data_IF_109657100783
#
_entry.id   IF_109657100783
#
_cell.length_a   1.000
_cell.length_b   1.000
_cell.length_c   1.000
_cell.angle_alpha   90.00
_cell.angle_beta   90.00
_cell.angle_gamma   90.00
#
_symmetry.space_group_name_H-M   'P 1'
#
loop_
_entity.id
_entity.type
_entity.pdbx_description
1 polymer ?
#
# COMPACT_ATOMS: atom_id res chain seq x y z
N UNK A 1 18.00 8.42 17.96
CA UNK A 1 16.62 8.30 17.87
C UNK A 1 16.26 7.66 18.95
N UNK A 2 16.66 6.33 18.70
CA UNK A 2 15.78 5.21 19.75
C UNK A 2 15.41 5.76 21.37
N UNK A 3 16.87 6.37 21.95
CA UNK A 3 17.11 6.53 23.64
C UNK A 3 16.41 7.70 23.60
N UNK A 4 15.29 8.31 22.99
CA UNK A 4 15.28 10.10 22.84
C UNK A 4 13.58 10.00 22.80
N UNK A 5 13.35 9.25 22.74
CA UNK A 5 11.63 9.07 21.97
C UNK A 5 10.86 7.95 22.79
N UNK A 6 9.46 8.15 22.90
CA UNK A 6 8.75 6.91 23.41
C UNK A 6 8.27 6.35 22.13
N UNK A 7 8.30 6.60 21.24
CA UNK A 7 7.57 6.09 19.61
C UNK A 7 7.82 6.80 18.72
N UNK A 8 8.27 6.05 17.89
CA UNK A 8 8.03 6.37 16.18
C UNK A 8 6.81 6.09 15.82
N UNK A 9 5.86 7.02 15.05
CA UNK A 9 5.19 6.78 13.94
C UNK A 9 5.70 6.82 12.15
N UNK A 10 6.16 5.28 12.18
CA UNK A 10 6.47 5.11 10.38
C UNK A 10 5.57 5.31 9.53
N UNK A 11 5.57 6.16 9.02
CA UNK A 11 4.86 6.04 7.61
C UNK A 11 4.87 4.91 6.66
N UNK A 12 4.14 4.13 6.61
CA UNK A 12 4.31 2.53 6.04
C UNK A 12 3.22 2.63 4.69
N UNK A 13 2.86 4.17 4.16
CA UNK A 13 2.45 4.19 3.09
C UNK A 13 2.62 5.39 2.05
N UNK A 14 2.26 5.55 0.66
CA UNK A 14 2.94 6.02 -0.10
C UNK A 14 3.99 5.99 -1.08
N UNK A 15 4.30 4.15 -0.90
CA UNK A 15 5.73 3.44 -1.31
C UNK A 15 5.47 3.99 -2.56
N UNK A 16 4.21 3.97 -3.49
CA UNK A 16 4.01 3.79 -4.80
C UNK A 16 2.76 5.24 -5.29
N UNK A 17 3.65 5.90 -6.09
CA UNK A 17 2.52 6.88 -6.59
C UNK A 17 3.31 7.53 -7.67
N UNK A 18 1.75 8.06 -8.65
CA UNK A 18 2.62 8.91 -9.76
C UNK A 18 3.35 9.86 -9.84
N UNK A 19 4.38 10.43 -8.86
CA UNK A 19 5.04 11.16 -8.47
C UNK A 19 6.36 10.45 -8.96
N UNK A 20 6.39 9.28 -8.39
CA UNK A 20 7.60 8.45 -8.37
C UNK A 20 7.24 7.77 -9.89
N UNK A 21 6.16 7.39 -10.33
CA UNK A 21 6.28 6.06 -11.47
C UNK A 21 5.20 5.93 -12.68
N UNK A 22 5.40 6.17 -13.61
CA UNK A 22 4.40 6.33 -14.43
C UNK A 22 3.81 4.37 -14.96
N UNK A 23 3.77 4.16 -13.69
CA UNK A 23 2.78 2.69 -13.88
C UNK A 23 2.51 2.46 -12.78
N UNK A 24 1.21 1.47 -12.60
CA UNK A 24 0.20 0.93 -11.65
C UNK A 24 1.48 -0.21 -10.11
N UNK A 25 0.93 0.68 -9.53
CA UNK A 25 1.45 0.09 -8.04
C UNK A 25 0.98 0.38 -6.62
N UNK A 26 1.56 -0.31 -5.63
CA UNK A 26 0.42 -0.30 -4.05
C UNK A 26 1.08 0.67 -3.34
N UNK A 27 0.35 1.42 -2.96
CA UNK A 27 -0.09 2.23 -1.94
C UNK A 27 1.12 2.27 -0.95
N UNK A 28 0.37 0.75 0.33
CA UNK A 28 0.78 0.12 1.22
C UNK A 28 0.75 -1.25 1.75
N UNK A 29 1.53 -1.73 0.61
CA UNK A 29 2.20 -3.35 0.19
C UNK A 29 2.78 -4.03 1.78
N UNK A 30 2.04 -4.97 1.80
CA UNK A 30 2.40 -5.53 3.31
C UNK A 30 4.04 -6.31 3.27
N UNK A 31 4.10 -7.02 1.79
CA UNK A 31 5.28 -7.52 1.56
C UNK A 31 5.42 -7.24 0.16
N UNK A 32 6.92 -7.42 -0.30
CA UNK A 32 7.38 -6.97 -1.94
C UNK A 32 6.52 -8.29 -2.32
N UNK A 33 6.53 -8.07 -4.20
CA UNK A 33 5.84 -9.30 -4.52
C UNK A 33 7.43 -9.98 -5.59
N UNK A 34 7.28 -10.45 -6.34
CA UNK A 34 8.15 -11.83 -7.02
C UNK A 34 8.33 -10.74 -8.17
N UNK A 35 7.55 -10.30 -8.71
CA UNK A 35 7.79 -9.05 -10.20
C UNK A 35 8.34 -7.51 -9.62
N UNK A 36 8.38 -7.30 -8.28
CA UNK A 36 8.58 -5.82 -8.20
C UNK A 36 9.87 -5.51 -9.11
N UNK A 37 10.35 -4.21 -9.32
CA UNK A 37 11.27 -3.91 -9.87
C UNK A 37 12.19 -3.47 -8.75
N UNK A 38 13.93 -4.44 -9.49
CA UNK A 38 14.69 -3.89 -8.62
C UNK A 38 14.75 -3.38 -7.25
N UNK A 39 14.49 -2.03 -7.64
CA UNK A 39 14.53 -0.65 -6.89
C UNK A 39 13.64 -0.26 -5.42
N UNK A 40 12.20 -1.26 -5.83
CA UNK A 40 11.09 -1.27 -5.14
C UNK A 40 10.69 -2.32 -4.47
N UNK A 41 11.95 -3.84 -4.42
CA UNK A 41 11.46 -4.93 -3.25
C UNK A 41 11.44 -4.22 -2.18
N UNK A 42 11.94 -3.50 -1.52
CA UNK A 42 11.67 -2.69 -0.25
C UNK A 42 10.96 -1.78 0.36
N UNK A 43 10.26 -1.77 -0.50
CA UNK A 43 8.93 -0.61 -0.81
C UNK A 43 8.22 -0.87 -0.30
N UNK A 44 8.04 -1.77 0.87
CA UNK A 44 6.65 -2.57 1.88
C UNK A 44 7.01 -2.16 3.01
N UNK A 45 5.68 -2.64 4.25
CA UNK A 45 5.70 -2.62 5.58
C UNK A 45 6.40 -3.29 6.21
N UNK A 46 7.01 -4.76 6.06
CA UNK A 46 7.67 -5.48 6.80
C UNK A 46 9.16 -4.95 6.40
N UNK A 47 9.98 -4.85 5.06
CA UNK A 47 10.97 -4.25 5.39
C UNK A 47 11.36 -3.02 5.62
N UNK A 48 10.17 -2.01 5.81
CA UNK A 48 10.58 -0.69 6.25
C UNK A 48 10.19 -0.64 7.42
N UNK A 49 9.59 -1.56 8.88
CA UNK A 49 9.47 -2.15 9.68
C UNK A 49 11.14 -2.35 10.17
N UNK A 50 11.22 -3.32 9.61
CA UNK A 50 12.78 -4.35 9.71
C UNK A 50 14.16 -3.38 9.77
N UNK A 51 13.94 -2.62 8.88
CA UNK A 51 15.11 -1.33 8.83
C UNK A 51 15.30 -0.77 10.04
N UNK A 52 14.19 -0.40 10.66
CA UNK A 52 14.16 0.35 12.35
C UNK A 52 14.65 -0.40 13.12
N UNK A 53 14.02 -1.75 13.36
CA UNK A 53 14.49 -2.60 14.14
C UNK A 53 15.82 -2.79 14.23
N UNK A 54 16.40 -3.51 12.48
CA UNK A 54 17.89 -3.90 12.67
C UNK A 54 18.99 -2.32 12.60
N UNK A 55 18.00 -0.95 12.78
CA UNK A 55 18.70 0.32 13.29
C UNK A 55 18.57 0.45 15.29
N UNK A 56 18.27 -0.73 16.06
CA UNK A 56 18.16 -0.19 17.11
C UNK A 56 17.05 0.48 17.67
N UNK A 57 15.79 0.34 16.68
CA UNK A 57 14.55 0.86 17.61
C UNK A 57 14.05 -0.16 18.29
N UNK A 58 13.50 -0.17 19.47
CA UNK A 58 12.77 -1.59 19.83
C UNK A 58 11.40 -1.34 19.24
N UNK A 59 10.92 -2.90 19.11
CA UNK A 59 10.02 -3.60 18.60
C UNK A 59 8.15 -2.65 18.88
N UNK A 60 8.28 -2.53 20.43
CA UNK A 60 7.29 -1.78 21.33
C UNK A 60 6.99 0.10 20.85
N UNK A 61 8.21 0.36 20.63
CA UNK A 61 8.83 2.26 20.02
C UNK A 61 8.45 1.97 18.76
N UNK A 62 7.89 1.17 17.87
CA UNK A 62 7.03 1.25 16.59
C UNK A 62 6.05 1.53 16.27
N UNK A 63 5.39 2.14 15.76
CA UNK A 63 3.79 2.04 15.60
C UNK A 63 3.79 2.53 13.61
N UNK A 64 2.99 1.71 13.23
CA UNK A 64 2.96 1.12 12.01
C UNK A 64 1.86 1.91 10.99
N UNK A 65 2.04 2.82 10.45
CA UNK A 65 0.84 3.55 9.64
C UNK A 65 0.16 3.20 8.57
N UNK A 66 -1.38 3.61 8.69
CA UNK A 66 -2.19 2.31 8.36
C UNK A 66 -3.17 3.27 7.33
N UNK A 67 -3.11 3.32 6.04
CA UNK A 67 -4.54 4.33 5.08
C UNK A 67 -4.98 3.74 5.09
N UNK A 68 -6.25 5.41 5.83
CA UNK A 68 -7.24 5.11 5.09
C UNK A 68 -7.52 5.81 3.83
N UNK A 69 -6.59 5.89 2.90
CA UNK A 69 -6.89 6.68 1.70
C UNK A 69 -6.03 5.37 0.67
N UNK A 70 -5.74 5.65 -0.86
CA UNK A 70 -5.51 5.11 -2.04
C UNK A 70 -4.92 5.62 -2.59
N UNK A 71 -3.96 5.28 -3.32
CA UNK A 71 -3.26 6.11 -4.63
C UNK A 71 -4.15 5.46 -5.81
N UNK A 72 -3.92 6.53 -6.34
CA UNK A 72 -4.53 6.20 -7.95
C UNK A 72 -4.08 6.70 -9.58
N UNK A 73 -4.28 6.07 -9.95
CA UNK A 73 -3.82 6.27 -11.81
C UNK A 73 -4.91 6.05 -12.60
N UNK A 74 -4.40 6.79 -13.72
CA UNK A 74 -4.86 6.84 -15.10
C UNK A 74 -4.19 5.71 -16.17
N UNK A 75 -4.54 4.75 -16.43
CA UNK A 75 -4.15 3.80 -17.14
C UNK A 75 -4.06 4.04 -18.66
N UNK A 76 -3.23 3.59 -19.20
CA UNK A 76 -2.78 4.12 -21.01
C UNK A 76 -3.96 2.87 -21.60
N UNK A 77 -4.31 1.74 -20.68
CA UNK A 77 -4.80 1.00 -21.47
C UNK A 77 -5.67 0.20 -20.71
N UNK A 78 -7.31 -0.31 -21.25
CA UNK A 78 -8.19 -0.70 -20.63
C UNK A 78 -7.92 -2.47 -20.19
N UNK A 79 -6.79 -2.61 -21.28
CA UNK A 79 -7.05 -4.13 -21.58
C UNK A 79 -5.72 -4.80 -20.61
N UNK A 80 -4.98 -3.47 -19.92
CA UNK A 80 -3.57 -3.84 -19.18
C UNK A 80 -4.53 -3.51 -17.89
N UNK A 81 -4.80 -3.99 -16.89
CA UNK A 81 -5.08 -3.71 -15.64
C UNK A 81 -4.59 -4.17 -14.33
N UNK A 82 -3.44 -4.90 -14.33
CA UNK A 82 -2.26 -5.73 -13.73
C UNK A 82 -1.65 -4.34 -12.61
N UNK A 83 -1.12 -4.52 -11.81
CA UNK A 83 0.25 -4.32 -11.23
C UNK A 83 1.12 -4.00 -11.96
N UNK A 84 2.19 -3.23 -12.41
CA UNK A 84 2.84 -2.56 -13.52
C UNK A 84 2.81 -2.04 -14.64
N UNK A 85 1.02 -1.94 -14.59
CA UNK A 85 0.48 -1.62 -16.18
C UNK A 85 0.71 -0.43 -16.25
N UNK A 86 1.49 -0.10 -17.56
CA UNK A 86 1.63 1.82 -18.28
C UNK A 86 0.25 2.68 -17.49
N UNK A 87 0.87 3.76 -17.28
CA UNK A 87 -0.14 4.77 -16.89
C UNK A 87 0.16 6.17 -17.53
N UNK A 88 -0.54 6.77 -18.18
CA UNK A 88 -0.75 8.23 -18.97
C UNK A 88 -0.88 9.22 -17.94
N UNK A 89 -1.27 9.04 -16.72
CA UNK A 89 -1.34 10.46 -15.40
C UNK A 89 -1.99 9.62 -14.19
N UNK A 90 -2.33 10.81 -12.99
CA UNK A 90 -2.78 10.08 -11.85
C UNK A 90 -4.13 10.14 -12.54
N UNK A 91 -5.04 9.31 -11.69
CA UNK A 91 -6.43 9.17 -11.27
C UNK A 91 -7.03 10.45 -11.55
N UNK A 92 -8.49 10.69 -12.19
CA UNK A 92 -9.25 11.85 -11.39
C UNK A 92 -9.53 11.91 -10.04
N UNK A 93 -9.73 12.70 -10.43
CA UNK A 93 -10.34 13.76 -8.50
C UNK A 93 -11.52 12.48 -8.12
N UNK A 94 -11.67 12.63 -7.13
CA UNK A 94 -12.71 11.05 -6.17
C UNK A 94 -13.37 12.71 -5.42
N UNK A 95 -14.61 12.12 -5.32
CA UNK A 95 -15.85 13.16 -4.55
C UNK A 95 -15.04 13.23 -3.54
N UNK A 96 -14.52 13.21 -2.40
CA UNK A 96 -14.03 13.03 -1.02
C UNK A 96 -12.71 13.28 -0.54
N UNK A 97 -12.14 12.74 -1.72
CA UNK A 97 -10.10 13.16 -1.44
C UNK A 97 -10.13 14.33 -2.19
N UNK A 98 -11.15 14.83 -3.57
CA UNK A 98 -11.16 15.94 -4.07
C UNK A 98 -10.15 16.32 -4.99
N UNK A 99 -9.12 15.90 -5.22
CA UNK A 99 -7.64 16.12 -6.53
C UNK A 99 -7.17 15.26 -6.76
N UNK A 100 -6.85 14.81 -7.73
CA UNK A 100 -6.43 14.24 -8.80
C UNK A 100 -5.10 12.82 -8.14
N UNK A 101 -5.33 11.30 -8.48
CA UNK A 101 -4.02 11.02 -7.83
C UNK A 101 -4.32 9.91 -6.65
N UNK A 102 -5.04 10.48 -6.32
CA UNK A 102 -5.54 9.38 -4.52
C UNK A 102 -7.50 9.11 -4.85
N UNK A 103 -7.44 8.70 -3.59
CA UNK A 103 -9.17 8.52 -3.02
C UNK A 103 -9.32 7.89 -1.87
N UNK A 104 -10.14 8.46 -0.86
CA UNK A 104 -10.65 7.95 0.23
C UNK A 104 -10.89 6.52 0.20
N UNK A 105 -11.13 6.31 1.55
CA UNK A 105 -11.99 4.49 1.74
C UNK A 105 -13.35 4.65 1.09
N UNK A 106 -14.12 5.85 1.63
CA UNK A 106 -15.36 5.71 1.04
C UNK A 106 -15.88 6.54 -0.22
N UNK A 107 -14.83 6.83 -0.93
CA UNK A 107 -14.29 6.72 -2.47
C UNK A 107 -14.45 5.66 -3.02
N UNK A 108 -13.56 4.76 -2.65
CA UNK A 108 -13.60 3.23 -2.80
C UNK A 108 -14.47 2.89 -2.83
N UNK A 109 -15.51 2.73 -1.54
CA UNK A 109 -16.43 2.07 -1.59
C UNK A 109 -17.83 2.76 -2.63
N UNK A 110 -17.62 4.25 -2.64
CA UNK A 110 -18.74 4.28 -3.86
C UNK A 110 -18.68 4.23 -5.06
N UNK A 111 -17.29 3.85 -5.86
CA UNK A 111 -16.61 3.07 -6.96
C UNK A 111 -16.67 1.68 -7.18
N UNK A 112 -16.89 0.88 -5.60
CA UNK A 112 -17.20 -0.42 -5.67
C UNK A 112 -19.04 -0.43 -5.90
N UNK A 113 -19.43 0.09 -5.20
CA UNK A 113 -21.09 0.36 -5.82
C UNK A 113 -21.29 0.39 -6.59
N UNK A 114 -20.52 1.60 -7.50
CA UNK A 114 -20.79 1.48 -8.98
C UNK A 114 -20.15 0.39 -10.22
N UNK A 115 -20.30 -1.06 -9.38
CA UNK A 115 -19.35 -1.89 -10.53
C UNK A 115 -17.65 -1.71 -11.08
N UNK A 116 -17.04 -0.81 -9.93
CA UNK A 116 -15.82 -1.26 -9.69
C UNK A 116 -15.01 -2.51 -9.41
N UNK A 117 -13.96 -3.12 -10.26
CA UNK A 117 -13.73 -4.32 -10.09
C UNK A 117 -12.96 -4.47 -9.06
N UNK A 118 -12.89 -5.13 -7.94
CA UNK A 118 -11.92 -5.50 -6.59
C UNK A 118 -10.69 -6.48 -7.18
N UNK A 119 -9.82 -6.30 -6.99
CA UNK A 119 -8.80 -7.77 -6.85
C UNK A 119 -8.05 -7.54 -5.65
N UNK A 120 -8.05 -8.63 -5.12
CA UNK A 120 -7.04 -8.68 -4.12
C UNK A 120 -5.84 -9.63 -4.62
N UNK A 121 -4.63 -8.61 -3.86
CA UNK A 121 -3.23 -8.91 -4.20
C UNK A 121 -2.38 -10.24 -3.54
N UNK A 122 -2.60 -11.25 -3.36
CA UNK A 122 -1.75 -12.07 -2.68
C UNK A 122 -0.55 -12.54 -2.19
N UNK A 123 -0.39 -11.53 -2.46
CA UNK A 123 1.52 -11.31 -2.62
C UNK A 123 1.88 -10.45 -1.74
N UNK A 124 1.07 -9.21 -2.07
CA UNK A 124 1.61 -7.73 -1.18
C UNK A 124 0.39 -7.63 -0.19
N UNK A 125 -0.78 -8.95 -0.71
CA UNK A 125 -1.80 -8.82 0.78
C UNK A 125 -2.48 -7.08 0.87
N UNK A 126 -2.91 -6.90 0.06
CA UNK A 126 -3.98 -5.20 -0.03
C UNK A 126 -4.62 -5.78 -1.49
N UNK A 127 -5.79 -5.14 -1.52
CA UNK A 127 -6.40 -5.08 -2.66
C UNK A 127 -5.98 -3.88 -3.47
N UNK A 128 -6.62 -3.89 -5.05
CA UNK A 128 -6.66 -2.82 -5.91
C UNK A 128 -8.08 -2.88 -6.61
N UNK A 129 -8.45 -1.78 -7.02
CA UNK A 129 -9.39 -1.40 -7.78
C UNK A 129 -9.39 -1.00 -8.92
N UNK A 130 -10.22 -1.67 -10.13
CA UNK A 130 -10.36 -0.79 -11.66
C UNK A 130 -11.80 -0.55 -11.63
N UNK A 131 -12.02 0.36 -12.46
CA UNK A 131 -13.02 1.71 -13.06
C UNK A 131 -12.73 2.12 -14.52
N UNK A 132 -12.70 1.22 -15.56
CA UNK A 132 -12.53 1.72 -16.60
C UNK A 132 -11.19 1.93 -16.79
N UNK A 133 -10.48 3.37 -17.16
CA UNK A 133 -8.77 3.32 -16.99
C UNK A 133 -8.67 3.94 -15.62
N UNK A 134 -9.51 4.05 -14.63
CA UNK A 134 -9.06 4.25 -13.16
C UNK A 134 -9.09 3.42 -12.66
N UNK A 135 -7.71 3.38 -11.84
CA UNK A 135 -6.65 2.44 -11.38
C UNK A 135 -6.31 2.66 -9.79
N UNK A 136 -6.67 1.81 -9.17
CA UNK A 136 -6.55 2.33 -7.20
C UNK A 136 -6.23 1.31 -6.52
N UNK A 137 -4.80 1.67 -5.73
CA UNK A 137 -4.53 0.65 -4.44
C UNK A 137 -5.19 1.42 -3.42
N UNK A 138 -5.75 0.76 -2.41
CA UNK A 138 -6.02 0.93 -1.15
C UNK A 138 -5.84 -0.33 -0.44
N UNK A 139 -6.40 -0.03 0.68
CA UNK A 139 -6.41 -1.20 1.63
C UNK A 139 -8.47 -1.00 2.21
N UNK A 140 -8.36 -2.38 2.57
CA UNK A 140 -9.79 -2.40 3.31
C UNK A 140 -9.90 -3.14 4.46
N UNK A 141 -10.76 -3.76 5.08
CA UNK A 141 -11.33 -4.59 5.91
C UNK A 141 -10.22 -6.10 6.04
N UNK A 142 -10.34 -6.49 4.69
CA UNK A 142 -9.34 -7.83 4.75
C UNK A 142 -7.88 -7.33 4.81
N UNK A 143 -7.21 -6.52 4.36
CA UNK A 143 -5.74 -6.70 4.12
C UNK A 143 -5.44 -5.52 5.86
N UNK A 144 -6.39 -4.65 5.99
CA UNK A 144 -6.43 -4.57 7.68
C UNK A 144 -5.76 -5.59 8.90
N UNK A 145 -7.34 -6.22 8.66
CA UNK A 145 -7.40 -7.65 9.34
C UNK A 145 -5.70 -8.61 9.38
N UNK A 146 -5.61 -8.45 7.86
CA UNK A 146 -4.09 -9.45 7.73
C UNK A 146 -2.72 -8.52 8.46
N UNK A 147 -2.49 -7.21 8.25
CA UNK A 147 -1.79 -6.35 9.04
C UNK A 147 -1.80 -6.92 10.19
N UNK A 148 -2.78 -6.19 11.20
CA UNK A 148 -3.26 -6.39 12.67
C UNK A 148 -2.76 -7.34 12.89
N UNK A 149 -3.54 -8.77 12.64
CA UNK A 149 -3.15 -9.92 13.07
C UNK A 149 -1.83 -9.83 12.73
N UNK A 150 -0.95 -9.78 12.04
CA UNK A 150 0.69 -9.89 11.70
C UNK A 150 1.13 -9.05 13.02
N UNK A 151 0.82 -8.31 13.29
CA UNK A 151 1.76 -7.16 14.27
C UNK A 151 1.25 -7.72 15.41
N UNK A 152 0.32 -7.94 15.89
CA UNK A 152 0.31 -8.77 16.91
C UNK A 152 0.40 -10.59 17.25
N UNK A 153 -0.03 -10.97 16.71
CA UNK A 153 0.49 -12.77 16.55
C UNK A 153 1.77 -12.79 16.36
N UNK A 154 2.18 -12.43 15.38
CA UNK A 154 3.88 -12.68 15.01
C UNK A 154 4.58 -11.62 16.09
N UNK A 155 4.77 -12.32 17.30
CA UNK A 155 5.37 -12.20 18.20
C UNK A 155 7.13 -11.59 17.51
N UNK A 156 7.39 -10.38 17.58
CA UNK A 156 8.40 -9.67 17.35
C UNK A 156 8.80 -9.18 15.80
N UNK A 157 8.13 -8.29 15.36
CA UNK A 157 9.10 -7.23 14.63
C UNK A 157 10.21 -7.45 14.11
N UNK A 158 10.42 -8.33 13.88
CA UNK A 158 12.04 -8.87 13.30
C UNK A 158 11.54 -10.01 12.74
N UNK A 159 10.89 -10.38 11.28
CA UNK A 159 11.06 -11.64 10.32
C UNK A 159 12.09 -12.49 10.14
N UNK A 160 12.23 -13.15 11.31
CA UNK A 160 12.84 -14.54 11.43
C UNK A 160 12.32 -15.34 10.43
N UNK A 161 12.89 -15.45 9.29
CA UNK A 161 12.67 -16.23 7.99
C UNK A 161 12.39 -17.90 8.52
N UNK A 162 11.11 -18.43 8.19
CA UNK A 162 11.05 -19.68 8.10
C UNK A 162 11.51 -20.02 6.61
N UNK A 163 12.32 -20.99 6.68
CA UNK A 163 12.54 -21.61 5.68
C UNK A 163 11.99 -22.88 5.62
#
# INVERSE_FOLDING_TARGET
MALYVDYINVMTYEFHNFAQQNYTGFNSPLFGRKDDYPNETTSNIKDAVQYYVDNGMRKDQIIVGFPTFGRGWTLLSENDTGVHAPCIGKSNGTRYFGWGGGATYADICDMLSKGARRVFDNEAKVPYLVLGKQWFSYDDEESYQIKVYLFLHINSIGFSSIG
#
